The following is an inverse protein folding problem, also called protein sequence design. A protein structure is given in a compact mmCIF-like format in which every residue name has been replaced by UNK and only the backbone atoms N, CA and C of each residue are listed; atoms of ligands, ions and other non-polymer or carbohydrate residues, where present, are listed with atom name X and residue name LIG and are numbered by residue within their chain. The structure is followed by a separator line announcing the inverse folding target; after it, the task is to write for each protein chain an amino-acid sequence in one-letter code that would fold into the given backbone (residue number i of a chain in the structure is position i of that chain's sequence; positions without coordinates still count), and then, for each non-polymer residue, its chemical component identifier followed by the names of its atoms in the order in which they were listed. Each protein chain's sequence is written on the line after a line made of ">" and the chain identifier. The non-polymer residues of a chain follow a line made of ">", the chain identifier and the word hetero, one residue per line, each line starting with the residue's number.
data_IF_243400223884
#
_entry.id   IF_243400223884
#
_cell.length_a   1.000
_cell.length_b   1.000
_cell.length_c   1.000
_cell.angle_alpha   90.00
_cell.angle_beta   90.00
_cell.angle_gamma   90.00
#
_symmetry.space_group_name_H-M   'P 1'
#
loop_
_entity.id
_entity.type
_entity.pdbx_description
1 polymer ?
#
# COMPACT_ATOMS: atom_id res chain seq x y z
N UNK A 1 1.08 6.98 16.40
CA UNK A 1 0.44 5.82 16.63
C UNK A 1 0.79 4.38 15.73
N UNK A 2 1.72 4.74 14.39
CA UNK A 2 1.94 3.76 13.77
C UNK A 2 3.66 3.45 13.89
N UNK A 3 4.22 4.31 14.34
CA UNK A 3 5.87 4.62 14.69
C UNK A 3 6.26 3.27 16.06
N UNK A 4 5.15 3.51 17.18
CA UNK A 4 4.98 2.85 18.35
C UNK A 4 4.90 1.04 17.78
N UNK A 5 3.90 0.79 17.44
CA UNK A 5 3.08 -0.51 17.13
C UNK A 5 4.56 -1.25 16.26
N UNK A 6 5.57 -0.14 14.98
CA UNK A 6 6.93 -0.51 14.28
C UNK A 6 7.76 -1.22 14.99
N UNK A 7 7.86 -0.39 16.21
CA UNK A 7 9.16 -0.35 17.32
C UNK A 7 8.88 -1.84 18.23
N UNK A 8 7.22 -1.98 18.49
CA UNK A 8 6.84 -3.04 19.49
C UNK A 8 6.98 -4.63 18.20
N UNK A 9 6.92 -4.66 17.06
CA UNK A 9 6.94 -5.49 16.48
C UNK A 9 8.49 -5.94 16.18
N UNK A 10 9.28 -4.87 15.88
CA UNK A 10 10.73 -4.93 15.67
C UNK A 10 11.10 -5.65 17.34
N UNK A 11 10.61 -5.17 18.54
CA UNK A 11 11.36 -6.02 19.43
C UNK A 11 10.95 -7.38 19.60
N UNK A 12 9.80 -7.75 19.21
CA UNK A 12 9.16 -9.30 19.42
C UNK A 12 9.61 -9.99 18.59
N UNK A 13 10.19 -9.58 17.36
CA UNK A 13 10.85 -10.21 15.73
C UNK A 13 12.02 -10.87 17.08
N UNK A 14 12.89 -9.42 17.18
CA UNK A 14 14.30 -9.31 17.92
C UNK A 14 14.29 -11.15 19.00
N UNK A 15 13.10 -10.78 19.42
CA UNK A 15 12.87 -11.69 20.93
C UNK A 15 13.05 -13.14 20.36
N UNK A 16 11.87 -13.09 19.34
CA UNK A 16 11.83 -14.69 18.70
C UNK A 16 13.57 -15.17 18.08
N UNK A 17 14.10 -14.63 17.26
CA UNK A 17 15.44 -14.34 17.17
C UNK A 17 16.12 -14.83 17.94
N UNK A 18 16.35 -14.03 18.92
CA UNK A 18 16.92 -14.37 20.06
C UNK A 18 17.03 -16.19 21.07
N UNK A 19 15.68 -16.36 20.65
CA UNK A 19 15.13 -17.70 21.51
C UNK A 19 15.33 -18.94 20.20
N UNK A 20 15.75 -18.58 19.25
CA UNK A 20 15.98 -19.19 18.19
C UNK A 20 17.34 -20.00 18.64
N UNK A 21 18.40 -18.94 18.87
CA UNK A 21 19.73 -18.61 18.60
C UNK A 21 20.34 -19.63 20.06
N UNK A 22 19.32 -19.51 21.06
CA UNK A 22 19.27 -19.89 22.11
C UNK A 22 19.18 -21.47 22.10
N UNK A 23 18.12 -21.95 21.85
CA UNK A 23 17.65 -23.44 21.63
C UNK A 23 18.69 -24.04 20.64
N UNK A 24 19.47 -23.20 19.57
CA UNK A 24 19.97 -23.41 18.90
C UNK A 24 21.26 -24.64 19.31
N UNK A 25 22.15 -22.97 20.49
CA UNK A 25 22.92 -23.30 21.58
C UNK A 25 22.88 -24.35 22.26
N UNK A 26 21.96 -24.45 22.73
CA UNK A 26 21.38 -25.65 23.57
C UNK A 26 21.39 -26.63 22.68
N UNK A 27 20.96 -27.37 22.23
CA UNK A 27 20.58 -28.20 20.79
C UNK A 27 21.90 -28.81 20.55
N UNK A 28 23.38 -27.87 20.25
CA UNK A 28 24.51 -28.43 20.06
C UNK A 28 25.26 -28.68 21.12
N UNK A 29 24.56 -28.66 22.04
CA UNK A 29 25.03 -29.42 23.44
C UNK A 29 24.52 -30.68 23.62
N UNK A 30 22.88 -30.85 23.38
CA UNK A 30 22.20 -31.95 23.55
C UNK A 30 21.47 -31.92 22.15
N UNK A 31 22.56 -32.88 21.17
CA UNK A 31 21.85 -33.01 20.36
C UNK A 31 20.58 -34.02 19.99
N UNK A 32 20.30 -35.30 21.16
CA UNK A 32 19.26 -35.88 21.01
C UNK A 32 18.23 -35.05 21.82
N UNK A 33 17.86 -34.37 22.51
CA UNK A 33 16.83 -33.20 23.10
C UNK A 33 15.42 -33.54 22.58
N UNK A 34 14.78 -34.43 21.93
CA UNK A 34 13.23 -34.03 21.29
C UNK A 34 12.53 -33.12 21.53
N UNK A 35 12.41 -32.50 22.47
CA UNK A 35 11.76 -31.65 23.26
C UNK A 35 12.12 -30.06 22.74
N UNK A 36 13.62 -29.84 22.86
CA UNK A 36 14.24 -28.62 22.33
C UNK A 36 14.10 -29.23 20.70
N UNK A 37 13.99 -29.93 20.06
CA UNK A 37 13.87 -29.70 18.76
C UNK A 37 12.53 -29.05 18.03
N UNK A 38 11.76 -29.89 19.25
CA UNK A 38 10.13 -29.63 19.09
C UNK A 38 10.18 -27.79 18.65
N UNK A 39 10.81 -27.07 20.41
CA UNK A 39 10.37 -25.60 20.08
C UNK A 39 11.25 -24.89 19.67
N UNK A 40 12.33 -25.46 19.07
CA UNK A 40 13.18 -24.80 18.31
C UNK A 40 12.17 -24.36 16.81
N UNK A 41 11.66 -25.94 16.23
CA UNK A 41 10.60 -26.05 14.68
C UNK A 41 9.37 -24.81 15.35
N UNK A 42 8.85 -24.85 15.70
CA UNK A 42 7.70 -24.21 16.73
C UNK A 42 7.73 -22.74 16.74
N UNK A 43 9.72 -22.20 16.92
CA UNK A 43 9.73 -21.18 17.21
C UNK A 43 10.22 -20.62 15.70
N UNK A 44 10.85 -21.17 14.91
CA UNK A 44 10.49 -20.79 13.26
C UNK A 44 9.18 -20.66 12.66
N UNK A 45 8.88 -21.57 12.56
CA UNK A 45 7.23 -21.60 12.42
C UNK A 45 6.87 -20.39 12.47
N UNK A 46 6.40 -19.93 13.89
CA UNK A 46 6.04 -18.75 14.29
C UNK A 46 6.70 -17.44 13.89
N UNK A 47 8.08 -17.46 13.33
CA UNK A 47 8.85 -16.38 12.43
C UNK A 47 8.73 -16.21 11.18
N UNK A 48 8.15 -17.45 10.87
CA UNK A 48 7.97 -17.26 9.22
C UNK A 48 6.43 -17.23 8.89
N UNK A 49 5.58 -17.33 9.74
CA UNK A 49 3.99 -16.61 9.82
C UNK A 49 4.19 -15.18 9.74
N UNK A 50 4.88 -14.55 10.54
CA UNK A 50 4.91 -13.63 10.76
C UNK A 50 5.84 -12.44 9.68
N UNK A 51 7.03 -12.83 9.24
CA UNK A 51 6.83 -12.56 7.76
C UNK A 51 6.34 -12.74 6.58
N UNK A 52 5.64 -13.95 6.63
CA UNK A 52 4.71 -14.19 5.73
C UNK A 52 3.69 -12.74 5.64
N UNK A 53 3.08 -12.71 6.75
CA UNK A 53 1.82 -11.57 6.77
C UNK A 53 2.47 -10.39 6.49
N UNK A 54 3.49 -9.79 6.89
CA UNK A 54 4.59 -8.90 6.55
C UNK A 54 4.76 -8.68 4.69
N UNK A 55 4.88 -9.31 4.22
CA UNK A 55 5.20 -10.01 2.72
C UNK A 55 3.87 -9.60 2.34
N UNK A 56 2.63 -10.41 2.54
CA UNK A 56 1.12 -10.16 1.80
C UNK A 56 0.73 -8.65 2.09
N UNK A 57 1.27 -7.97 3.82
CA UNK A 57 0.54 -6.46 3.47
C UNK A 57 1.16 -5.50 2.82
N UNK A 58 2.70 -5.88 2.81
CA UNK A 58 3.47 -5.06 1.32
C UNK A 58 3.03 -5.50 -0.17
N UNK A 59 2.55 -6.62 -0.41
CA UNK A 59 2.35 -6.69 -1.73
C UNK A 59 0.82 -5.90 -1.77
N UNK A 60 -0.19 -5.99 -1.08
CA UNK A 60 -1.49 -5.48 -1.07
C UNK A 60 -1.16 -3.81 -1.39
N UNK A 61 -0.27 -3.31 -0.67
CA UNK A 61 -0.21 -2.03 -0.55
C UNK A 61 0.60 -1.38 -1.81
N UNK A 62 1.60 -2.48 -2.04
CA UNK A 62 2.27 -1.89 -3.66
C UNK A 62 1.32 -2.11 -4.61
N UNK A 63 0.53 -3.35 -4.91
CA UNK A 63 -0.56 -3.29 -5.57
C UNK A 63 -1.59 -1.87 -6.01
N UNK A 64 -2.03 -1.91 -4.80
CA UNK A 64 -2.97 -0.39 -4.87
C UNK A 64 -1.94 0.68 -5.10
N UNK A 65 -0.59 1.00 -4.70
CA UNK A 65 -0.15 2.03 -5.18
C UNK A 65 -0.27 2.06 -6.88
N UNK A 66 0.08 1.30 -7.36
CA UNK A 66 0.21 0.46 -8.65
C UNK A 66 -1.05 1.29 -9.67
N UNK A 67 -2.10 0.81 -9.27
CA UNK A 67 -3.34 0.95 -9.46
C UNK A 67 -3.81 2.68 -8.95
N UNK A 68 -3.60 3.03 -8.36
CA UNK A 68 -3.80 4.38 -7.61
C UNK A 68 -2.80 5.39 -9.02
N UNK A 69 -2.03 4.76 -8.97
CA UNK A 69 -0.61 5.81 -9.93
C UNK A 69 -0.81 5.49 -11.19
N UNK A 70 -1.43 3.59 -11.62
CA UNK A 70 -1.74 3.79 -13.27
C UNK A 70 -3.19 4.85 -13.64
N UNK A 71 -4.18 4.92 -12.76
CA UNK A 71 -4.85 6.02 -13.05
C UNK A 71 -4.49 7.28 -12.91
N UNK A 72 -3.52 8.25 -12.66
CA UNK A 72 -2.92 9.14 -13.00
C UNK A 72 -2.99 9.74 -14.41
N UNK A 73 -2.10 8.88 -15.46
CA UNK A 73 -2.40 9.06 -17.01
C UNK A 73 -3.49 9.46 -17.53
N UNK A 74 -4.44 8.62 -16.80
CA UNK A 74 -6.32 8.74 -17.11
C UNK A 74 -6.74 9.69 -16.90
N UNK A 75 -6.58 10.30 -15.22
CA UNK A 75 -7.06 11.38 -14.81
C UNK A 75 -6.78 12.85 -15.51
N UNK A 76 -5.12 12.63 -15.77
CA UNK A 76 -4.42 13.52 -16.14
C UNK A 76 -5.21 14.10 -17.76
N UNK A 77 -5.48 12.97 -18.22
CA UNK A 77 -6.23 13.06 -19.96
C UNK A 77 -7.21 13.24 -19.39
N UNK A 78 -8.20 13.14 -18.62
CA UNK A 78 -9.95 13.60 -18.35
C UNK A 78 -9.49 14.73 -18.39
N UNK A 79 -8.91 15.87 -16.89
CA UNK A 79 -8.71 17.03 -17.07
C UNK A 79 -8.34 18.05 -18.37
N UNK A 80 -7.17 17.44 -19.23
CA UNK A 80 -6.90 18.36 -20.43
C UNK A 80 -8.15 18.04 -21.19
N UNK A 81 -8.63 16.91 -21.23
CA UNK A 81 -10.32 17.08 -22.24
C UNK A 81 -11.15 18.13 -21.98
N UNK A 82 -11.30 18.03 -20.29
CA UNK A 82 -12.71 19.06 -19.66
C UNK A 82 -11.78 20.23 -20.15
N UNK A 83 -10.66 20.77 -19.86
CA UNK A 83 -9.94 22.28 -20.07
C UNK A 83 -10.44 22.69 -21.64
N UNK A 84 -10.55 21.31 -22.23
CA UNK A 84 -10.17 21.72 -23.93
C UNK A 84 -11.40 21.75 -24.33
N UNK A 85 -12.33 21.01 -24.21
CA UNK A 85 -13.88 21.05 -24.47
C UNK A 85 -14.33 22.47 -23.57
N UNK A 86 -14.10 23.11 -22.13
CA UNK A 86 -14.56 24.12 -21.77
C UNK A 86 -13.78 25.70 -22.21
N UNK A 87 -12.94 25.28 -23.21
CA UNK A 87 -12.34 26.27 -24.31
C UNK A 87 -13.13 26.43 -25.33
N UNK A 88 -13.74 25.54 -26.13
CA UNK A 88 -14.20 25.23 -27.15
C UNK A 88 -15.75 25.36 -26.86
N UNK A 89 -16.33 25.37 -25.93
CA UNK A 89 -17.67 25.64 -25.73
C UNK A 89 -17.57 27.69 -25.26
N UNK A 90 -18.36 28.03 -26.16
CA UNK A 90 -18.45 30.08 -26.41
C UNK A 90 -19.59 30.09 -25.50
N UNK A 91 -19.48 30.80 -24.25
CA UNK A 91 -19.92 31.22 -23.29
C UNK A 91 -21.06 32.36 -23.93
N UNK A 92 -20.79 33.29 -24.56
CA UNK A 92 -21.47 33.96 -25.11
C UNK A 92 -21.23 34.57 -26.63
N UNK A 93 -22.11 34.91 -27.12
CA UNK A 93 -22.49 35.34 -28.75
C UNK A 93 -22.56 37.06 -28.11
N UNK A 94 -22.37 37.87 -28.87
CA UNK A 94 -21.79 38.87 -29.02
C UNK A 94 -22.67 39.58 -30.55
N UNK A 95 -24.13 40.21 -30.55
CA UNK A 95 -24.98 40.33 -31.46
C UNK A 95 -24.43 41.87 -32.75
N UNK A 96 -24.92 41.60 -33.45
CA UNK A 96 -24.52 42.82 -34.70
C UNK A 96 -24.75 44.59 -33.86
N UNK A 97 -25.77 44.29 -32.66
CA UNK A 97 -25.88 45.57 -32.05
C UNK A 97 -24.94 45.80 -30.79
N UNK A 98 -24.41 44.62 -30.49
CA UNK A 98 -22.96 44.99 -29.49
C UNK A 98 -23.60 44.66 -27.76
N UNK A 99 -24.64 43.58 -28.19
CA UNK A 99 -25.76 43.10 -26.70
C UNK A 99 -25.02 41.72 -26.75
N UNK A 100 -24.37 41.39 -25.53
CA UNK A 100 -23.99 39.42 -24.99
C UNK A 100 -25.09 38.83 -25.02
N UNK A 101 -25.52 37.50 -25.40
CA UNK A 101 -26.60 36.77 -25.61
C UNK A 101 -25.65 35.41 -24.86
N UNK A 102 -25.96 35.06 -23.83
CA UNK A 102 -25.24 33.71 -22.67
C UNK A 102 -26.25 32.67 -23.41
N UNK A 103 -25.16 32.15 -23.88
CA UNK A 103 -25.86 30.10 -24.25
C UNK A 103 -26.19 29.83 -23.25
N UNK A 104 -27.11 29.58 -22.52
CA UNK A 104 -27.35 28.39 -21.63
C UNK A 104 -27.62 27.48 -22.23
N UNK A 105 -26.14 26.37 -22.38
CA UNK A 105 -26.47 25.37 -22.92
C UNK A 105 -27.54 24.33 -21.84
N UNK A 106 -29.04 23.70 -22.60
CA UNK A 106 -30.41 22.91 -22.14
C UNK A 106 -29.66 21.75 -21.93
N UNK A 107 -29.05 21.57 -20.70
CA UNK A 107 -28.22 20.19 -20.08
C UNK A 107 -30.27 19.40 -20.68
N UNK A 108 -30.26 18.54 -21.26
CA UNK A 108 -30.76 17.14 -21.64
C UNK A 108 -30.19 16.00 -20.88
#
# INVERSE_FOLDING_TARGET
>A
YTAKRNKDRFAQHKKIQKTIQELEMELQKELQNIKLKEQLILARHKLNIEEQEEMAKKLKSTRQNFFEHANKPGRWLAHKLKKEKAKRTIQQLQDEKGEYQHDLERKT
#
